data_IF_793855469136
#
_entry.id   IF_793855469136
#
_cell.length_a   1.000
_cell.length_b   1.000
_cell.length_c   1.000
_cell.angle_alpha   90.00
_cell.angle_beta   90.00
_cell.angle_gamma   90.00
#
_symmetry.space_group_name_H-M   'P 1'
#
loop_
_entity.id
_entity.type
_entity.pdbx_description
1 polymer ?
#
# COMPACT_ATOMS: atom_id res chain seq x y z
N UNK A 1 8.06 4.53 75.97
CA UNK A 1 8.59 5.61 75.55
C UNK A 1 9.57 5.47 74.82
N UNK A 2 10.20 4.73 73.85
CA UNK A 2 11.68 5.57 73.18
C UNK A 2 11.64 6.14 72.55
N UNK A 3 12.54 7.15 72.65
CA UNK A 3 12.87 8.38 71.85
C UNK A 3 13.41 8.43 70.69
N UNK A 4 12.96 8.18 69.84
CA UNK A 4 13.89 7.99 68.36
C UNK A 4 14.76 9.71 68.00
N UNK A 5 15.43 9.62 68.40
CA UNK A 5 16.82 11.05 67.83
C UNK A 5 16.85 11.14 66.05
N UNK A 6 15.72 11.62 65.55
CA UNK A 6 16.50 11.56 64.44
C UNK A 6 17.76 13.02 63.83
N UNK A 7 18.95 12.20 63.65
CA UNK A 7 19.86 13.01 63.13
C UNK A 7 19.87 13.46 61.49
N UNK A 8 19.08 14.40 61.73
CA UNK A 8 19.32 15.54 60.55
C UNK A 8 20.49 15.20 59.74
N UNK A 9 20.70 14.46 58.97
CA UNK A 9 22.03 15.41 57.68
C UNK A 9 22.10 16.22 57.29
N UNK A 10 22.45 17.32 57.27
CA UNK A 10 22.81 18.62 56.52
C UNK A 10 23.02 18.25 55.11
N UNK A 11 22.35 17.92 54.08
CA UNK A 11 22.35 17.35 52.81
C UNK A 11 23.63 18.91 52.05
N UNK A 12 24.50 19.33 52.19
CA UNK A 12 25.18 20.26 51.60
C UNK A 12 24.95 20.15 50.17
N UNK A 13 24.14 21.66 49.57
CA UNK A 13 23.63 21.50 48.31
C UNK A 13 24.40 22.06 47.58
N UNK A 14 25.60 21.58 46.71
CA UNK A 14 26.43 21.74 46.03
C UNK A 14 25.97 22.31 44.97
N UNK A 15 26.12 23.45 44.84
CA UNK A 15 25.06 24.21 43.40
C UNK A 15 26.15 23.99 41.87
N UNK A 16 25.19 23.95 41.13
CA UNK A 16 25.27 23.76 39.91
C UNK A 16 26.28 24.50 39.37
N UNK A 17 27.74 24.01 38.82
CA UNK A 17 28.86 25.04 38.27
C UNK A 17 28.22 25.41 36.59
N UNK A 18 28.41 26.29 36.14
CA UNK A 18 28.18 27.05 35.22
C UNK A 18 28.80 26.41 33.80
N UNK A 19 29.54 25.71 34.04
CA UNK A 19 30.11 24.89 33.13
C UNK A 19 29.75 23.83 33.11
N UNK A 20 28.80 23.26 34.36
CA UNK A 20 27.71 22.22 34.29
C UNK A 20 26.68 21.94 33.20
N UNK A 21 26.49 23.06 33.42
CA UNK A 21 24.89 23.65 32.95
C UNK A 21 25.33 23.70 31.43
N UNK A 22 26.52 24.55 31.19
CA UNK A 22 26.87 24.41 29.52
C UNK A 22 27.44 23.09 28.60
N UNK A 23 28.28 22.12 29.66
CA UNK A 23 28.17 20.75 28.81
C UNK A 23 26.79 19.84 28.88
N UNK A 24 26.22 20.21 29.25
CA UNK A 24 24.60 19.43 29.67
C UNK A 24 24.02 19.98 28.33
N UNK A 25 23.53 21.34 27.93
CA UNK A 25 23.03 21.99 26.87
C UNK A 25 24.00 21.19 25.68
N UNK A 26 24.84 21.59 25.39
CA UNK A 26 25.91 20.60 24.07
C UNK A 26 25.64 19.17 23.96
N UNK A 27 25.63 18.78 25.12
CA UNK A 27 25.24 17.15 25.27
C UNK A 27 23.99 17.04 24.15
N UNK A 28 22.69 17.73 25.18
CA UNK A 28 21.77 17.96 24.64
C UNK A 28 21.09 18.09 23.25
N UNK A 29 22.01 19.05 22.79
CA UNK A 29 21.28 19.69 21.39
C UNK A 29 22.21 18.56 20.53
N UNK A 30 23.31 17.85 21.10
CA UNK A 30 23.62 17.07 19.76
C UNK A 30 22.63 16.01 20.44
N UNK A 31 22.23 14.97 21.24
CA UNK A 31 21.40 14.42 21.25
C UNK A 31 19.73 14.38 20.37
N UNK A 32 19.48 15.83 20.73
CA UNK A 32 18.13 16.65 19.71
C UNK A 32 18.40 16.20 18.30
N UNK A 33 19.69 16.77 17.95
CA UNK A 33 20.05 16.86 16.62
C UNK A 33 19.94 15.09 15.81
N UNK A 34 20.79 14.48 17.04
CA UNK A 34 20.62 12.80 16.66
C UNK A 34 18.86 12.27 16.43
N UNK A 35 18.40 12.51 17.18
CA UNK A 35 16.75 12.43 17.31
C UNK A 35 15.78 12.95 16.00
N UNK A 36 15.82 13.70 15.30
CA UNK A 36 15.70 14.97 14.23
C UNK A 36 15.72 13.97 13.16
N UNK A 37 17.42 13.49 13.02
CA UNK A 37 17.76 12.99 11.64
C UNK A 37 17.34 11.56 12.00
N UNK A 38 16.90 10.44 12.98
CA UNK A 38 16.52 9.50 13.09
C UNK A 38 14.35 10.12 12.38
N UNK A 39 13.93 10.84 12.69
CA UNK A 39 12.73 10.65 12.39
C UNK A 39 12.44 10.60 11.18
N UNK A 40 13.25 12.01 10.37
CA UNK A 40 13.15 12.12 9.03
C UNK A 40 13.24 10.94 8.28
N UNK A 41 14.16 10.06 8.60
CA UNK A 41 14.10 8.82 7.87
C UNK A 41 13.12 7.75 7.90
N UNK A 42 12.81 8.19 9.49
CA UNK A 42 11.75 7.28 9.73
C UNK A 42 9.99 7.47 8.96
N UNK A 43 10.10 8.44 8.65
CA UNK A 43 8.98 9.01 7.52
C UNK A 43 8.79 8.21 6.12
N UNK A 44 10.13 7.99 6.01
CA UNK A 44 10.24 7.57 4.44
C UNK A 44 9.71 5.88 4.58
N UNK A 45 9.94 5.61 5.58
CA UNK A 45 9.46 4.09 6.00
C UNK A 45 8.67 3.85 6.28
N UNK A 46 7.97 4.41 6.77
CA UNK A 46 6.00 5.00 6.85
C UNK A 46 5.39 4.96 6.04
N UNK A 47 5.93 5.25 5.31
CA UNK A 47 4.93 5.74 3.92
C UNK A 47 5.27 4.40 3.17
N UNK A 48 6.38 4.07 2.90
CA UNK A 48 6.29 2.37 1.88
C UNK A 48 5.58 1.75 2.66
N UNK A 49 5.48 1.40 3.99
CA UNK A 49 4.46 0.59 4.80
C UNK A 49 3.35 0.72 4.33
N UNK A 50 3.07 2.22 4.65
CA UNK A 50 1.23 2.44 4.41
C UNK A 50 1.02 2.46 3.09
N UNK A 51 2.03 2.51 1.69
CA UNK A 51 1.62 1.99 0.52
C UNK A 51 1.34 0.61 0.39
N UNK A 52 2.25 0.03 0.83
CA UNK A 52 2.19 -1.51 0.16
C UNK A 52 0.68 -2.27 1.24
N UNK A 53 0.59 -1.67 2.61
CA UNK A 53 -1.05 -2.11 3.28
C UNK A 53 -1.78 -2.03 2.60
N UNK A 54 -1.96 -0.50 1.86
CA UNK A 54 -3.15 0.45 0.89
C UNK A 54 -3.11 -1.08 -0.88
N UNK A 55 -1.80 -1.19 -1.24
CA UNK A 55 -1.77 -2.20 -2.44
C UNK A 55 -2.32 -3.64 -1.63
N UNK A 56 -2.20 -4.38 -0.63
CA UNK A 56 -2.67 -5.45 -0.56
C UNK A 56 -4.14 -5.26 -0.06
N UNK A 57 -4.57 -4.34 0.73
CA UNK A 57 -6.30 -3.92 0.73
C UNK A 57 -6.81 -3.84 -0.47
N UNK A 58 -6.24 -3.18 -1.96
CA UNK A 58 -6.88 -2.98 -2.99
C UNK A 58 -6.84 -4.48 -3.71
N UNK A 59 -5.69 -5.54 -3.77
CA UNK A 59 -5.96 -6.56 -4.34
C UNK A 59 -6.75 -7.67 -3.65
N UNK A 60 -6.91 -7.45 -2.51
CA UNK A 60 -7.73 -8.23 -1.83
C UNK A 60 -9.67 -7.50 -2.65
N UNK A 61 -9.85 -6.52 -2.40
CA UNK A 61 -10.79 -5.97 -3.13
C UNK A 61 -10.80 -6.40 -4.71
N UNK A 62 -10.14 -6.60 -5.15
CA UNK A 62 -10.43 -7.04 -6.46
C UNK A 62 -10.45 -8.57 -6.64
N UNK A 63 -9.76 -9.20 -5.74
CA UNK A 63 -9.67 -10.80 -5.58
C UNK A 63 -11.21 -11.31 -5.26
N UNK A 64 -11.97 -10.11 -4.32
CA UNK A 64 -13.42 -10.17 -3.42
C UNK A 64 -14.20 -10.13 -4.94
N UNK A 65 -13.89 -9.46 -6.01
CA UNK A 65 -14.96 -9.04 -7.24
C UNK A 65 -14.84 -10.06 -8.04
N UNK A 66 -13.76 -10.35 -8.35
CA UNK A 66 -12.95 -11.64 -9.32
C UNK A 66 -13.74 -13.21 -8.79
N UNK A 67 -13.85 -13.67 -8.04
CA UNK A 67 -14.50 -14.45 -7.20
C UNK A 67 -15.99 -14.67 -7.45
N UNK A 68 -16.49 -12.74 -7.47
CA UNK A 68 -17.96 -12.61 -7.74
C UNK A 68 -18.54 -12.86 -9.41
N UNK A 69 -17.10 -13.47 -9.96
CA UNK A 69 -17.74 -12.63 -11.92
C UNK A 69 -16.48 -13.80 -12.51
N UNK A 70 -17.04 -15.28 -11.97
CA UNK A 70 -16.14 -16.64 -12.61
C UNK A 70 -15.82 -16.66 -14.19
N UNK A 71 -17.18 -16.54 -14.51
CA UNK A 71 -17.29 -16.68 -15.71
C UNK A 71 -16.23 -15.65 -16.62
N UNK A 72 -16.07 -14.07 -15.83
CA UNK A 72 -14.80 -13.55 -16.65
C UNK A 72 -13.72 -13.94 -16.26
N UNK A 73 -13.45 -14.15 -15.32
CA UNK A 73 -12.45 -15.32 -14.49
C UNK A 73 -11.81 -16.43 -15.46
N UNK A 74 -12.57 -17.21 -15.67
CA UNK A 74 -12.11 -18.26 -17.30
C UNK A 74 -11.98 -17.73 -18.13
N UNK A 75 -12.78 -16.43 -18.58
CA UNK A 75 -12.84 -16.11 -19.96
C UNK A 75 -11.15 -15.42 -20.11
N UNK A 76 -10.47 -15.23 -18.92
CA UNK A 76 -9.38 -14.25 -19.04
C UNK A 76 -10.06 -12.80 -19.27
N UNK A 77 -10.36 -12.05 -19.41
CA UNK A 77 -11.45 -11.14 -18.96
C UNK A 77 -10.86 -10.20 -18.28
N UNK A 78 -10.05 -10.20 -16.62
CA UNK A 78 -9.55 -9.84 -16.30
C UNK A 78 -7.92 -9.05 -16.51
N UNK A 79 -7.13 -9.84 -17.29
CA UNK A 79 -6.10 -9.89 -18.04
C UNK A 79 -5.52 -8.43 -18.35
N UNK A 80 -4.32 -8.22 -17.64
CA UNK A 80 -4.00 -6.65 -18.06
C UNK A 80 -2.50 -6.37 -17.58
N UNK A 81 -1.92 -6.10 -18.48
CA UNK A 81 -0.57 -6.13 -18.48
C UNK A 81 0.37 -5.15 -17.79
N UNK A 82 -0.47 -3.77 -17.66
CA UNK A 82 0.01 -2.40 -17.09
C UNK A 82 -1.13 -1.37 -17.15
N UNK A 83 -2.14 -1.95 -16.49
CA UNK A 83 -3.21 -0.50 -16.13
C UNK A 83 -2.73 0.80 -15.12
N UNK A 84 -3.01 1.93 -15.99
CA UNK A 84 -2.06 2.84 -15.34
C UNK A 84 -2.75 4.10 -15.57
N UNK A 85 -2.38 5.75 -15.33
CA UNK A 85 -3.07 6.40 -15.55
C UNK A 85 -3.78 7.05 -17.14
N UNK A 86 -2.87 6.63 -18.19
CA UNK A 86 -3.47 6.66 -19.32
C UNK A 86 -4.94 5.91 -20.06
N UNK A 87 -4.85 4.92 -19.12
CA UNK A 87 -6.40 3.60 -19.10
C UNK A 87 -7.32 4.66 -18.01
N UNK A 88 -7.00 5.59 -17.36
CA UNK A 88 -8.29 6.81 -16.99
C UNK A 88 -8.95 7.60 -17.91
N UNK A 89 -8.28 7.61 -18.50
CA UNK A 89 -8.51 8.47 -19.33
C UNK A 89 -9.52 8.10 -20.84
N UNK A 90 -9.71 7.24 -20.50
CA UNK A 90 -11.07 6.87 -21.42
C UNK A 90 -12.34 5.57 -20.96
N UNK A 91 -13.25 6.09 -19.96
CA UNK A 91 -14.23 5.24 -19.16
C UNK A 91 -14.36 3.85 -20.67
N UNK A 92 -15.20 2.87 -19.51
CA UNK A 92 -15.48 1.45 -20.12
C UNK A 92 -16.95 2.08 -20.95
N UNK A 93 -17.44 1.32 -21.26
CA UNK A 93 -18.67 1.67 -22.52
C UNK A 93 -19.86 1.31 -21.46
N UNK A 94 -19.34 0.44 -20.82
CA UNK A 94 -20.50 0.45 -19.58
C UNK A 94 -20.27 0.56 -18.10
N UNK A 95 -20.76 1.23 -17.73
CA UNK A 95 -20.20 1.56 -15.80
C UNK A 95 -20.71 0.76 -15.19
N UNK A 96 -21.36 -0.33 -15.67
CA UNK A 96 -21.96 -1.50 -14.05
C UNK A 96 -22.40 -1.02 -13.13
N UNK A 97 -23.23 -0.07 -13.12
CA UNK A 97 -23.72 0.92 -11.88
C UNK A 97 -25.28 1.04 -11.63
N UNK A 98 -25.86 0.85 -10.76
CA UNK A 98 -27.32 1.41 -10.66
C UNK A 98 -28.35 0.33 -11.55
N UNK A 99 -28.87 0.43 -12.28
CA UNK A 99 -29.96 -0.43 -13.07
C UNK A 99 -29.01 -0.86 -14.55
N UNK A 100 -28.06 -0.84 -14.56
CA UNK A 100 -27.07 -1.08 -16.19
C UNK A 100 -26.95 -2.42 -15.97
N UNK A 101 -27.22 -3.15 -16.60
CA UNK A 101 -27.32 -4.87 -16.90
C UNK A 101 -26.00 -4.96 -17.55
N UNK A 102 -25.32 -5.70 -17.37
CA UNK A 102 -23.70 -5.48 -17.90
C UNK A 102 -23.14 -7.38 -17.99
N UNK A 103 -22.55 -7.44 -19.11
CA UNK A 103 -22.25 -8.79 -19.15
C UNK A 103 -21.00 -8.60 -18.09
N UNK A 104 -20.58 -10.33 -17.78
CA UNK A 104 -19.67 -11.18 -17.29
C UNK A 104 -18.24 -10.03 -17.13
N UNK A 105 -18.07 -10.00 -19.16
CA UNK A 105 -16.43 -9.32 -19.33
C UNK A 105 -16.78 -7.63 -19.32
N UNK A 106 -17.89 -6.60 -19.19
CA UNK A 106 -18.26 -5.15 -19.30
C UNK A 106 -18.22 -5.33 -17.88
N UNK A 107 -18.40 -6.59 -16.75
CA UNK A 107 -18.48 -5.96 -15.03
C UNK A 107 -16.61 -6.08 -14.94
N UNK A 108 -16.14 -6.69 -15.58
CA UNK A 108 -14.89 -7.26 -15.19
C UNK A 108 -13.73 -6.20 -15.52
N UNK A 109 -14.47 -5.39 -16.62
CA UNK A 109 -13.83 -4.54 -17.61
C UNK A 109 -13.53 -2.95 -16.36
N UNK A 110 -15.03 -2.86 -16.01
CA UNK A 110 -15.55 -1.64 -15.06
C UNK A 110 -14.56 -2.26 -13.44
N UNK A 111 -14.93 -3.25 -12.93
CA UNK A 111 -13.78 -3.21 -11.88
C UNK A 111 -12.91 -3.53 -12.03
N UNK A 112 -11.96 -3.25 -12.87
CA UNK A 112 -10.34 -3.29 -13.29
C UNK A 112 -10.42 -1.38 -13.58
N UNK A 113 -11.48 -1.41 -14.32
CA UNK A 113 -11.49 0.72 -14.08
C UNK A 113 -11.50 1.34 -13.30
N UNK A 114 -12.65 1.16 -12.01
CA UNK A 114 -12.90 1.82 -11.10
C UNK A 114 -11.44 1.28 -10.19
N UNK A 115 -11.36 0.22 -9.92
CA UNK A 115 -10.19 -0.15 -8.39
C UNK A 115 -9.17 0.53 -9.40
N UNK A 116 -8.67 1.00 -10.43
CA UNK A 116 -6.99 1.50 -11.01
C UNK A 116 -7.37 3.00 -10.87
N UNK A 117 -8.81 3.45 -11.28
CA UNK A 117 -9.12 4.91 -11.86
C UNK A 117 -9.94 5.34 -10.42
N UNK A 118 -10.07 4.80 -9.27
CA UNK A 118 -11.37 5.30 -8.28
C UNK A 118 -12.75 5.30 -8.29
N UNK A 119 -13.48 5.15 -7.18
CA UNK A 119 -14.33 5.03 -7.30
C UNK A 119 -15.81 6.63 -6.65
N UNK A 120 -14.48 7.46 -6.04
CA UNK A 120 -14.73 8.70 -6.54
C UNK A 120 -15.12 9.66 -7.38
N UNK A 121 -16.11 10.75 -7.39
CA UNK A 121 -15.98 11.75 -8.51
C UNK A 121 -14.83 12.33 -9.44
N UNK A 122 -13.71 11.91 -8.25
CA UNK A 122 -12.11 12.90 -8.86
C UNK A 122 -11.21 11.94 -8.97
N UNK A 123 -11.60 10.54 -8.96
CA UNK A 123 -11.02 9.69 -9.33
C UNK A 123 -9.92 9.34 -8.41
N UNK A 124 -9.57 10.19 -6.92
CA UNK A 124 -8.44 10.31 -5.47
C UNK A 124 -7.94 9.18 -5.28
N UNK A 125 -9.17 7.89 -4.99
CA UNK A 125 -9.02 7.18 -4.42
C UNK A 125 -8.38 5.50 -5.16
N UNK A 126 -8.34 5.54 -6.68
CA UNK A 126 -7.59 5.11 -7.47
C UNK A 126 -6.25 4.63 -7.19
N UNK A 127 -5.64 3.61 -7.33
CA UNK A 127 -4.46 3.08 -7.66
C UNK A 127 -3.12 4.33 -8.45
N UNK A 128 -3.84 4.60 -9.54
CA UNK A 128 -3.30 5.31 -10.06
C UNK A 128 -2.94 6.92 -9.71
N UNK A 129 -4.26 7.25 -8.51
CA UNK A 129 -4.01 8.53 -7.66
C UNK A 129 -3.04 8.56 -6.25
N UNK A 130 -3.26 7.12 -5.53
CA UNK A 130 -2.95 7.12 -4.29
C UNK A 130 -1.15 6.72 -4.19
N UNK A 131 -0.60 5.82 -6.09
CA UNK A 131 0.77 5.27 -5.74
C UNK A 131 1.41 6.43 -7.04
N UNK A 132 2.39 7.18 -6.79
CA UNK A 132 3.64 6.99 -8.10
C UNK A 132 3.56 6.72 -8.63
N UNK A 133 3.07 7.20 -10.48
CA UNK A 133 3.14 6.38 -11.13
C UNK A 133 2.28 4.69 -10.85
N UNK A 134 1.51 4.64 -10.37
CA UNK A 134 0.59 3.36 -9.79
C UNK A 134 0.46 2.46 -11.27
N UNK A 135 0.60 1.53 -11.17
CA UNK A 135 -0.22 0.53 -12.87
C UNK A 135 -0.23 -0.84 -11.90
N UNK A 136 -1.72 -1.49 -12.15
CA UNK A 136 -2.13 -2.77 -11.98
C UNK A 136 -1.80 -3.45 -13.41
N UNK A 137 -1.35 -4.51 -12.55
CA UNK A 137 -1.28 -5.81 -13.47
C UNK A 137 -2.48 -7.26 -12.85
N UNK A 138 -2.87 -7.72 -14.06
CA UNK A 138 -3.64 -9.17 -13.87
C UNK A 138 -3.34 -9.87 -14.79
N UNK A 139 -2.45 -11.12 -14.06
CA UNK A 139 -2.57 -12.29 -15.18
C UNK A 139 -2.76 -13.68 -15.11
N UNK A 140 -3.27 -14.36 -15.98
CA UNK A 140 -3.64 -15.44 -15.77
C UNK A 140 -2.13 -16.14 -15.65
N UNK A 141 -2.21 -17.18 -14.64
CA UNK A 141 -0.85 -17.95 -15.08
C UNK A 141 -1.50 -19.19 -14.98
N UNK A 142 -1.49 -19.98 -16.58
CA UNK A 142 -2.19 -21.19 -17.02
C UNK A 142 -1.54 -22.22 -16.24
N UNK A 143 -2.68 -23.32 -15.63
CA UNK A 143 -2.31 -24.79 -15.07
C UNK A 143 -1.51 -25.35 -15.77
N UNK A 144 -2.39 -25.58 -16.64
CA UNK A 144 -1.47 -26.54 -18.02
C UNK A 144 -0.67 -26.37 -19.12
N UNK A 145 0.06 -25.16 -19.10
CA UNK A 145 0.83 -24.34 -19.82
C UNK A 145 1.68 -25.64 -20.73
N UNK A 146 1.04 -25.15 -22.21
CA UNK A 146 1.43 -26.20 -23.57
C UNK A 146 0.95 -27.04 -23.58
N UNK A 147 -0.37 -27.27 -22.99
CA UNK A 147 -1.35 -28.53 -23.40
C UNK A 147 -2.39 -27.58 -24.54
N UNK A 148 -2.50 -26.80 -24.20
CA UNK A 148 -3.84 -25.94 -25.29
C UNK A 148 -2.96 -24.88 -25.27
N UNK A 149 -4.50 -24.13 -26.21
CA UNK A 149 -3.94 -22.70 -26.33
C UNK A 149 -4.71 -21.72 -25.64
N UNK A 150 -5.57 -22.37 -24.52
CA UNK A 150 -6.17 -21.19 -24.03
C UNK A 150 -5.37 -20.99 -22.89
N UNK A 151 -5.21 -19.54 -22.85
CA UNK A 151 -4.23 -18.70 -21.78
C UNK A 151 -5.05 -18.77 -20.34
N UNK A 152 -6.07 -19.26 -20.13
CA UNK A 152 -6.25 -19.67 -18.69
C UNK A 152 -7.55 -20.71 -18.66
N UNK A 153 -7.10 -21.66 -18.66
CA UNK A 153 -7.86 -23.04 -18.73
C UNK A 153 -8.54 -23.12 -17.46
N UNK A 154 -9.50 -23.70 -16.88
CA UNK A 154 -10.65 -24.00 -15.72
C UNK A 154 -9.60 -24.31 -14.56
N UNK A 155 -9.57 -23.25 -13.43
CA UNK A 155 -9.04 -23.61 -12.32
C UNK A 155 -7.60 -23.11 -12.21
N UNK A 156 -6.49 -22.33 -13.38
CA UNK A 156 -5.40 -21.73 -13.60
C UNK A 156 -5.52 -20.43 -12.45
N UNK A 157 -4.24 -20.07 -11.77
CA UNK A 157 -3.75 -19.21 -10.26
C UNK A 157 -4.12 -17.88 -11.22
N UNK A 158 -4.49 -17.13 -10.55
CA UNK A 158 -4.20 -14.98 -11.09
C UNK A 158 -3.46 -14.61 -10.34
N UNK A 159 -2.77 -13.76 -10.88
CA UNK A 159 -1.60 -12.94 -10.37
C UNK A 159 -1.85 -11.78 -10.46
N UNK A 160 -2.38 -10.90 -9.61
CA UNK A 160 -2.51 -9.47 -9.28
C UNK A 160 -1.42 -8.63 -8.96
N UNK A 161 -0.76 -7.75 -9.29
CA UNK A 161 0.17 -7.11 -8.86
C UNK A 161 0.05 -5.21 -8.84
N UNK A 162 0.67 -4.83 -8.09
CA UNK A 162 -0.06 -3.60 -8.14
C UNK A 162 2.05 -3.29 -8.02
N UNK A 163 2.20 -2.19 -8.66
CA UNK A 163 3.22 -1.36 -8.66
C UNK A 163 3.27 -0.37 -8.86
N UNK A 164 4.57 0.56 -8.25
CA UNK A 164 4.73 1.94 -8.44
C UNK A 164 6.06 2.46 -7.88
N UNK A 165 6.18 3.59 -8.45
CA UNK A 165 7.80 3.68 -8.48
C UNK A 165 8.36 4.46 -7.46
N UNK A 166 9.66 4.51 -6.89
CA UNK A 166 9.60 4.94 -5.63
C UNK A 166 10.74 5.92 -6.18
N UNK A 167 10.99 7.19 -5.39
CA UNK A 167 12.22 8.13 -6.45
C UNK A 167 13.46 7.69 -6.21
N UNK A 168 13.86 7.80 -7.29
CA UNK A 168 15.09 6.98 -7.26
C UNK A 168 15.69 5.82 -7.26
N UNK A 169 14.60 5.07 -7.07
CA UNK A 169 15.14 3.62 -6.67
C UNK A 169 14.00 2.61 -7.78
N UNK A 170 14.49 1.00 -7.84
CA UNK A 170 14.10 0.03 -8.90
C UNK A 170 12.52 0.45 -8.31
N UNK A 171 11.12 -0.16 -8.83
CA UNK A 171 10.17 -0.22 -8.39
C UNK A 171 9.17 -1.16 -7.39
N UNK A 172 9.10 -0.60 -6.94
CA UNK A 172 7.88 -1.46 -5.62
C UNK A 172 6.69 -2.03 -6.41
N UNK A 173 6.59 -3.16 -5.90
CA UNK A 173 5.70 -3.88 -6.04
C UNK A 173 4.92 -4.69 -4.59
N UNK A 174 3.76 -5.15 -4.71
CA UNK A 174 2.96 -5.86 -4.19
C UNK A 174 1.96 -7.18 -4.90
N UNK A 175 2.63 -8.23 -5.22
CA UNK A 175 2.09 -9.28 -5.22
C UNK A 175 0.81 -10.16 -4.68
N UNK A 176 0.06 -10.84 -5.16
CA UNK A 176 -1.05 -11.81 -4.74
C UNK A 176 -1.34 -12.76 -5.83
N UNK A 177 -1.03 -14.35 -5.49
CA UNK A 177 -1.70 -15.03 -6.73
C UNK A 177 -2.89 -15.87 -5.65
N UNK A 178 -3.87 -16.12 -6.37
CA UNK A 178 -5.20 -16.73 -5.97
C UNK A 178 -5.46 -17.11 -6.61
N UNK A 179 -6.44 -18.01 -6.47
CA UNK A 179 -6.98 -18.80 -7.06
C UNK A 179 -8.72 -19.07 -7.00
N UNK A 180 -9.57 -18.61 -8.00
CA UNK A 180 -10.42 -17.96 -7.63
C UNK A 180 -11.54 -18.98 -7.42
#
# INVERSE_FOLDING_TARGET
MLNFTSKRSTQYQSGMSLIEILVTVVILSIGLLGIAATQTVGVGYNHDSYLRSQATMMINELTERMSLNLDAVNNNDFNVNAFNMAGCGTAPAALCEGTVNCTPQQLATYDIYKISCGYDANGNDGITNIFPSGALAVACIDSDAGVDADPCTDGSNHQIVISWQRANLAQAQVQLVVRP
#
